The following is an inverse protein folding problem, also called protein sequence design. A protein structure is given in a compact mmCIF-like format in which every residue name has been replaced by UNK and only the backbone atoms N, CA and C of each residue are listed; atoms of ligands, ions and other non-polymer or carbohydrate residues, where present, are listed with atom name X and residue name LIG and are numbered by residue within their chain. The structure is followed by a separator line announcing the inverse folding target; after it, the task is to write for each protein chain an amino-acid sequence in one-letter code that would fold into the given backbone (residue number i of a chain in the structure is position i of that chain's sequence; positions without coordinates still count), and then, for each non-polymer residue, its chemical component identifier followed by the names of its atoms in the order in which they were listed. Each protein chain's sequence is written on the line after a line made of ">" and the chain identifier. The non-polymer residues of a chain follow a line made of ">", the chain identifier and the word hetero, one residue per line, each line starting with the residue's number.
data_IF_147645774033
#
_entry.id   IF_147645774033
#
_cell.length_a   1.000
_cell.length_b   1.000
_cell.length_c   1.000
_cell.angle_alpha   90.00
_cell.angle_beta   90.00
_cell.angle_gamma   90.00
#
_symmetry.space_group_name_H-M   'P 1'
#
loop_
_entity.id
_entity.type
_entity.pdbx_description
1 polymer ?
#
# COMPACT_ATOMS: atom_id res chain seq x y z
N UNK A 1 2.72 -2.50 -23.40
CA UNK A 1 4.08 -2.98 -22.57
C UNK A 1 4.85 -1.66 -22.12
N UNK A 2 4.80 -1.53 -21.07
CA UNK A 2 5.59 -0.51 -20.31
C UNK A 2 6.90 -0.65 -19.81
N UNK A 3 8.31 0.41 -19.67
CA UNK A 3 9.28 -0.28 -19.14
C UNK A 3 9.57 0.52 -17.84
N UNK A 4 10.08 0.00 -17.24
CA UNK A 4 10.17 0.99 -15.64
C UNK A 4 11.29 0.67 -15.64
N UNK A 5 12.07 1.88 -15.30
CA UNK A 5 13.41 1.84 -14.95
C UNK A 5 14.05 1.97 -13.49
N UNK A 6 14.95 1.38 -13.09
CA UNK A 6 15.04 0.99 -11.58
C UNK A 6 16.74 2.33 -11.45
N UNK A 7 15.92 3.67 -10.52
CA UNK A 7 17.33 4.36 -10.54
C UNK A 7 18.15 4.49 -9.32
N UNK A 8 17.43 3.83 -8.32
CA UNK A 8 18.22 3.29 -7.10
C UNK A 8 17.08 2.17 -6.02
N UNK A 9 17.46 1.51 -5.85
CA UNK A 9 17.29 0.31 -5.09
C UNK A 9 18.33 -0.24 -3.96
N UNK A 10 18.33 -0.15 -2.74
CA UNK A 10 18.82 -0.66 -1.66
C UNK A 10 17.97 -0.77 -0.44
N UNK A 11 18.41 -1.54 1.00
CA UNK A 11 17.25 -1.82 1.77
C UNK A 11 16.21 -0.85 1.89
N UNK A 12 16.45 -0.07 2.28
CA UNK A 12 15.46 1.03 2.83
C UNK A 12 14.13 1.28 1.88
N UNK A 13 15.21 2.00 0.87
CA UNK A 13 14.32 2.99 0.24
C UNK A 13 14.67 1.79 -2.23
N UNK A 14 13.65 2.94 -2.20
CA UNK A 14 13.63 2.49 -4.03
C UNK A 14 13.20 3.75 -4.74
N UNK A 15 14.11 4.02 -6.02
CA UNK A 15 13.28 4.87 -7.07
C UNK A 15 12.93 3.96 -8.40
N UNK A 16 11.87 4.28 -8.92
CA UNK A 16 11.58 3.81 -9.68
C UNK A 16 11.32 5.06 -10.87
N UNK A 17 11.38 4.88 -11.85
CA UNK A 17 11.17 6.33 -13.34
C UNK A 17 10.49 4.96 -13.95
N UNK A 18 9.54 5.88 -14.72
CA UNK A 18 8.96 5.52 -16.21
C UNK A 18 8.09 6.72 -16.49
N UNK A 19 7.86 5.77 -17.95
CA UNK A 19 7.16 6.91 -18.67
C UNK A 19 5.21 6.56 -18.61
N UNK A 20 4.49 7.66 -18.10
CA UNK A 20 3.21 7.46 -18.83
C UNK A 20 2.83 8.00 -20.02
N UNK A 21 1.81 7.43 -21.31
CA UNK A 21 1.47 8.25 -22.35
C UNK A 21 0.69 8.84 -22.22
N UNK A 22 -0.64 8.73 -21.48
CA UNK A 22 -1.71 9.42 -20.88
C UNK A 22 -2.32 9.71 -19.78
N UNK A 23 -2.52 11.23 -19.83
CA UNK A 23 -3.07 11.73 -20.55
C UNK A 23 -2.47 12.42 -21.87
N UNK A 24 -1.00 12.91 -21.11
CA UNK A 24 -0.01 13.49 -22.29
C UNK A 24 1.35 12.19 -21.73
N UNK A 25 2.26 12.31 -22.89
CA UNK A 25 3.88 11.57 -22.08
C UNK A 25 4.23 12.34 -21.12
N UNK A 26 4.09 11.80 -20.22
CA UNK A 26 4.81 12.65 -18.74
C UNK A 26 5.78 11.25 -18.25
N UNK A 27 7.06 11.83 -17.51
CA UNK A 27 7.98 10.92 -16.77
C UNK A 27 7.47 11.01 -15.28
N UNK A 28 7.39 10.17 -14.38
CA UNK A 28 7.20 9.80 -13.45
C UNK A 28 8.23 9.05 -12.49
N UNK A 29 8.49 9.48 -11.79
CA UNK A 29 9.65 8.95 -10.56
C UNK A 29 8.37 8.58 -9.02
N UNK A 30 9.05 7.60 -9.12
CA UNK A 30 8.23 7.03 -7.60
C UNK A 30 9.24 6.49 -6.91
N UNK A 31 9.25 7.11 -5.14
CA UNK A 31 9.99 6.67 -3.84
C UNK A 31 9.28 5.79 -3.20
N UNK A 32 9.68 4.85 -3.10
CA UNK A 32 9.04 3.70 -2.03
C UNK A 32 10.23 3.69 -1.06
N UNK A 33 9.49 3.33 0.26
CA UNK A 33 10.21 3.42 1.44
C UNK A 33 9.77 1.83 1.76
N UNK A 34 10.34 1.29 2.76
CA UNK A 34 10.03 0.21 4.10
C UNK A 34 9.03 0.71 4.99
N UNK A 35 9.70 2.13 5.47
CA UNK A 35 9.12 3.08 6.57
C UNK A 35 8.10 3.79 6.52
N UNK A 36 7.30 3.56 7.16
CA UNK A 36 5.93 5.00 7.27
C UNK A 36 6.03 6.09 6.63
N UNK A 37 7.31 6.34 7.43
CA UNK A 37 8.15 7.87 7.26
C UNK A 37 9.55 8.29 6.94
N UNK A 38 9.60 8.78 5.62
CA UNK A 38 11.09 8.71 4.97
C UNK A 38 11.71 9.41 5.30
N UNK A 39 12.68 10.05 6.22
CA UNK A 39 13.50 10.86 6.77
C UNK A 39 13.70 11.94 5.76
N UNK A 40 14.03 13.42 6.00
CA UNK A 40 14.36 14.75 4.90
C UNK A 40 15.70 14.04 4.19
N UNK A 41 16.55 13.68 4.97
CA UNK A 41 17.77 13.38 4.41
C UNK A 41 17.45 12.54 3.22
N UNK A 42 17.18 11.43 3.52
CA UNK A 42 16.64 10.90 2.33
C UNK A 42 15.90 11.40 0.98
N UNK A 43 14.90 11.99 1.59
CA UNK A 43 13.90 12.83 0.65
C UNK A 43 14.56 13.76 -0.45
N UNK A 44 16.10 14.64 0.40
CA UNK A 44 16.75 15.49 -0.41
C UNK A 44 17.90 14.73 -1.09
N UNK A 45 18.02 13.76 -0.68
CA UNK A 45 19.12 12.81 -1.38
C UNK A 45 18.43 12.53 -2.98
N UNK A 46 17.13 11.62 -2.62
CA UNK A 46 16.66 11.20 -4.41
C UNK A 46 16.62 12.72 -4.93
N UNK A 47 15.55 13.86 -4.12
CA UNK A 47 16.03 15.15 -5.28
C UNK A 47 17.22 15.52 -5.82
N UNK A 48 18.33 14.97 -5.38
CA UNK A 48 19.71 15.33 -5.69
C UNK A 48 19.83 14.49 -6.53
N UNK A 49 19.61 13.40 -6.63
CA UNK A 49 19.74 11.92 -7.35
C UNK A 49 18.84 12.49 -8.89
N UNK A 50 17.72 13.08 -8.60
CA UNK A 50 16.88 13.22 -10.09
C UNK A 50 17.31 14.34 -10.76
N UNK A 51 18.08 15.53 -9.76
CA UNK A 51 18.27 16.67 -10.91
C UNK A 51 19.53 16.16 -11.34
N UNK A 52 20.53 15.35 -10.96
CA UNK A 52 21.73 15.22 -11.49
C UNK A 52 21.80 13.98 -12.50
N UNK A 53 20.60 13.61 -12.79
CA UNK A 53 19.83 12.93 -13.96
C UNK A 53 19.06 13.44 -14.96
N UNK A 54 18.66 14.79 -14.90
CA UNK A 54 18.22 15.76 -15.63
C UNK A 54 16.81 15.71 -15.54
N UNK A 55 16.02 15.17 -14.13
CA UNK A 55 14.64 14.91 -14.39
C UNK A 55 14.13 15.92 -13.07
N UNK A 56 13.73 16.81 -14.18
CA UNK A 56 12.78 17.81 -12.60
C UNK A 56 11.73 17.47 -12.49
N UNK A 57 11.49 18.10 -11.48
CA UNK A 57 10.38 17.68 -10.51
C UNK A 57 9.40 18.66 -10.71
N UNK A 58 8.25 18.45 -11.47
CA UNK A 58 7.38 19.56 -11.59
C UNK A 58 6.05 19.36 -10.50
N UNK A 59 5.79 18.22 -9.79
CA UNK A 59 4.79 17.74 -8.30
C UNK A 59 5.75 17.02 -7.87
N UNK A 60 5.32 16.63 -6.44
CA UNK A 60 5.25 15.59 -5.16
C UNK A 60 3.48 15.43 -4.92
N UNK A 61 3.83 14.27 -5.14
CA UNK A 61 2.28 13.43 -4.68
C UNK A 61 2.66 12.83 -3.76
N UNK A 62 1.86 12.52 -2.39
CA UNK A 62 2.21 12.09 -1.17
C UNK A 62 1.37 10.82 -1.52
N UNK A 63 1.69 9.60 -1.64
CA UNK A 63 0.62 8.21 -1.13
C UNK A 63 0.15 7.84 -0.20
N UNK A 64 -1.18 6.93 -0.05
CA UNK A 64 -2.03 6.69 1.20
C UNK A 64 -0.58 6.09 2.33
N UNK A 65 -0.41 6.68 2.95
CA UNK A 65 1.09 6.10 3.91
C UNK A 65 0.40 4.94 5.01
N UNK A 66 -1.01 4.72 4.98
CA UNK A 66 -1.41 3.50 5.78
C UNK A 66 -1.68 2.46 4.81
N UNK A 67 -1.81 2.64 3.81
CA UNK A 67 -2.29 1.75 2.37
C UNK A 67 -1.76 0.07 2.59
N UNK A 68 -0.70 -0.08 3.42
CA UNK A 68 -0.10 -1.69 3.57
C UNK A 68 -1.30 -2.50 4.04
N UNK A 69 -1.40 -3.65 3.10
CA UNK A 69 -2.53 -4.55 3.36
C UNK A 69 -2.74 -4.84 4.23
N UNK A 70 -4.00 -4.25 4.89
CA UNK A 70 -4.56 -4.54 6.14
C UNK A 70 -5.21 -5.88 5.62
N UNK A 71 -4.04 -7.15 5.75
CA UNK A 71 -4.76 -8.24 6.00
C UNK A 71 -6.40 -8.62 6.75
N UNK A 72 -7.25 -8.55 6.02
CA UNK A 72 -8.56 -8.84 6.59
C UNK A 72 -8.23 -9.96 7.45
N UNK A 73 -7.67 -9.55 8.57
CA UNK A 73 -7.63 -10.91 9.61
C UNK A 73 -9.00 -10.71 10.13
N UNK A 74 -9.90 -11.95 9.87
CA UNK A 74 -11.48 -12.10 9.80
C UNK A 74 -12.06 -12.11 10.50
N UNK A 75 -13.09 -10.49 10.23
CA UNK A 75 -13.78 -10.40 11.44
C UNK A 75 -14.73 -11.14 11.40
N UNK A 76 -14.55 -12.20 12.62
CA UNK A 76 -15.66 -13.21 13.08
C UNK A 76 -16.72 -12.30 13.02
N UNK A 77 -17.67 -11.92 12.85
CA UNK A 77 -18.53 -10.80 12.95
C UNK A 77 -19.60 -11.18 14.21
N UNK A 78 -19.89 -9.97 15.19
CA UNK A 78 -20.32 -10.62 16.21
C UNK A 78 -21.48 -10.88 16.10
N UNK A 79 -21.89 -10.79 14.72
CA UNK A 79 -23.36 -11.05 14.20
C UNK A 79 -23.14 -12.76 13.78
N UNK A 80 -22.21 -13.15 12.96
CA UNK A 80 -22.00 -15.00 12.84
C UNK A 80 -21.74 -15.34 14.03
N UNK A 81 -21.44 -14.76 15.06
CA UNK A 81 -20.79 -15.60 16.47
C UNK A 81 -22.10 -15.81 17.25
N UNK A 82 -23.62 -14.54 17.45
CA UNK A 82 -24.33 -14.76 17.85
C UNK A 82 -25.31 -15.53 17.06
N UNK A 83 -25.39 -15.55 15.94
CA UNK A 83 -26.28 -16.44 14.73
C UNK A 83 -25.69 -18.04 15.40
N UNK A 84 -24.47 -18.41 15.46
CA UNK A 84 -23.87 -19.82 15.75
C UNK A 84 -24.50 -20.02 17.08
N UNK A 85 -23.85 -19.63 17.75
CA UNK A 85 -24.46 -19.63 19.29
C UNK A 85 -25.78 -19.84 19.50
N UNK A 86 -26.90 -18.84 18.94
CA UNK A 86 -28.41 -19.12 18.96
C UNK A 86 -28.63 -20.23 18.40
N UNK A 87 -28.29 -20.42 16.98
CA UNK A 87 -28.72 -21.88 16.21
C UNK A 87 -28.15 -23.21 17.16
N UNK A 88 -26.98 -23.75 17.74
CA UNK A 88 -26.29 -24.42 18.56
C UNK A 88 -27.58 -24.60 19.77
N UNK A 89 -28.10 -23.60 20.68
CA UNK A 89 -28.93 -23.59 22.21
C UNK A 89 -29.94 -23.84 21.61
N UNK A 90 -30.74 -23.47 20.58
CA UNK A 90 -32.36 -23.87 20.07
C UNK A 90 -32.25 -25.54 19.51
N UNK A 91 -30.89 -25.77 19.15
CA UNK A 91 -31.03 -27.34 18.64
C UNK A 91 -30.90 -28.36 20.23
N UNK A 92 -30.02 -27.76 20.88
CA UNK A 92 -29.90 -28.43 22.23
C UNK A 92 -31.14 -28.43 23.08
N UNK A 93 -31.72 -27.08 23.02
CA UNK A 93 -33.28 -27.53 23.80
C UNK A 93 -34.20 -28.26 23.47
N UNK A 94 -34.11 -28.30 22.11
CA UNK A 94 -35.26 -28.84 20.91
C UNK A 94 -34.95 -30.49 21.19
N UNK A 95 -33.35 -31.04 21.57
CA UNK A 95 -33.20 -32.59 21.81
C UNK A 95 -33.10 -32.82 23.27
N UNK A 96 -33.64 -31.91 23.84
CA UNK A 96 -33.90 -31.97 25.56
C UNK A 96 -35.50 -32.08 26.32
N UNK A 97 -36.07 -32.02 24.91
CA UNK A 97 -37.47 -32.44 24.96
C UNK A 97 -38.14 -33.04 24.86
N UNK A 98 -37.31 -34.06 23.99
CA UNK A 98 -37.58 -35.24 22.84
C UNK A 98 -37.16 -36.95 23.63
#
# INVERSE_FOLDING_TARGET
>A
MGTVHVMKAVASDMVLTFCSRHPDVQLYSLLLSREHILQKSDKRGVHNLLGRRGLKISSIRETCVNGGARSRRGAFDLVTWATLVGLLSSSFLFRSWQ
#
